data_IF_829778420466
#
_entry.id   IF_829778420466
#
_cell.length_a   1.000
_cell.length_b   1.000
_cell.length_c   1.000
_cell.angle_alpha   90.00
_cell.angle_beta   90.00
_cell.angle_gamma   90.00
#
_symmetry.space_group_name_H-M   'P 1'
#
loop_
_entity.id
_entity.type
_entity.pdbx_description
1 polymer ?
#
# COMPACT_ATOMS: atom_id res chain seq x y z
N UNK A 1 17.78 -21.61 -1.41
CA UNK A 1 16.95 -21.07 -0.37
C UNK A 1 16.40 -19.71 -0.63
N UNK A 2 15.27 -19.71 -0.88
CA UNK A 2 14.71 -18.06 -0.44
C UNK A 2 14.41 -17.88 0.48
N UNK A 3 14.91 -16.12 0.44
CA UNK A 3 14.97 -16.07 1.69
C UNK A 3 12.93 -15.93 2.40
N UNK A 4 12.30 -16.33 3.40
CA UNK A 4 10.84 -16.28 3.81
C UNK A 4 10.64 -14.45 3.52
N UNK A 5 9.33 -14.37 2.94
CA UNK A 5 8.85 -12.98 2.93
C UNK A 5 8.56 -12.06 4.07
N UNK A 6 9.49 -11.23 3.91
CA UNK A 6 9.13 -10.48 5.39
C UNK A 6 8.70 -9.00 4.98
N UNK A 7 8.15 -8.68 6.74
CA UNK A 7 7.90 -7.06 6.66
C UNK A 7 8.62 -6.29 5.64
N UNK A 8 8.32 -5.42 4.90
CA UNK A 8 8.96 -4.30 4.27
C UNK A 8 8.78 -4.72 3.30
N UNK A 9 8.81 -5.98 2.36
CA UNK A 9 9.51 -6.36 1.19
C UNK A 9 7.94 -6.06 0.28
N UNK A 10 8.73 -6.11 -0.84
CA UNK A 10 7.50 -5.95 -2.68
C UNK A 10 7.43 -7.19 -3.17
N UNK A 11 6.06 -7.49 -3.42
CA UNK A 11 5.58 -8.83 -3.44
C UNK A 11 4.41 -8.76 -4.41
N UNK A 12 4.71 -9.22 -6.01
CA UNK A 12 3.80 -9.60 -6.92
C UNK A 12 2.34 -10.27 -6.33
N UNK A 13 1.04 -10.13 -5.99
CA UNK A 13 -0.39 -10.59 -5.99
C UNK A 13 -0.42 -11.43 -7.48
N UNK A 14 -0.99 -12.76 -7.33
CA UNK A 14 -1.67 -13.12 -8.09
C UNK A 14 -2.83 -12.20 -9.52
N UNK A 15 -3.61 -10.95 -8.86
CA UNK A 15 -3.71 -9.94 -9.85
C UNK A 15 -2.63 -9.58 -10.88
N UNK A 16 -1.31 -10.02 -10.60
CA UNK A 16 -0.62 -8.98 -11.32
C UNK A 16 -0.02 -7.41 -10.73
N UNK A 17 -0.64 -7.21 -9.63
CA UNK A 17 -0.36 -5.96 -8.37
C UNK A 17 0.93 -6.14 -7.92
N UNK A 18 1.64 -5.45 -7.99
CA UNK A 18 3.06 -5.22 -6.80
C UNK A 18 2.21 -4.40 -5.13
N UNK A 19 2.63 -5.28 -4.14
CA UNK A 19 2.15 -4.72 -2.78
C UNK A 19 3.06 -4.64 -2.27
N UNK A 20 3.37 -4.09 -0.99
CA UNK A 20 4.53 -4.06 0.45
C UNK A 20 3.75 -4.64 1.47
N UNK A 21 4.14 -5.93 1.91
CA UNK A 21 4.22 -6.78 3.17
C UNK A 21 4.22 -5.58 4.19
N UNK A 22 2.78 -5.58 5.25
CA UNK A 22 2.56 -4.79 6.24
C UNK A 22 3.16 -5.22 7.51
N UNK A 23 2.68 -6.57 7.09
CA UNK A 23 2.53 -7.29 8.21
C UNK A 23 2.83 -8.93 7.88
N UNK A 24 3.17 -9.66 9.10
CA UNK A 24 3.14 -11.28 8.35
C UNK A 24 2.79 -12.19 9.93
N UNK A 25 1.80 -12.32 9.54
CA UNK A 25 1.20 -13.76 10.14
C UNK A 25 1.57 -15.16 10.06
N UNK A 26 1.42 -16.41 10.59
CA UNK A 26 1.89 -17.77 10.54
C UNK A 26 1.03 -18.27 9.53
N UNK A 27 0.21 -18.04 8.83
CA UNK A 27 -1.22 -18.19 7.97
C UNK A 27 -1.29 -16.91 6.78
N UNK A 28 -0.61 -15.62 7.27
CA UNK A 28 -0.99 -15.27 5.99
C UNK A 28 -0.46 -13.32 6.07
N UNK A 29 -0.34 -13.07 5.13
CA UNK A 29 0.62 -11.82 4.87
C UNK A 29 -0.45 -10.87 4.86
N UNK A 30 -0.45 -9.85 5.31
CA UNK A 30 -1.00 -8.27 5.19
C UNK A 30 0.01 -7.80 4.13
N UNK A 31 -0.83 -7.48 2.77
CA UNK A 31 0.03 -6.47 1.66
C UNK A 31 -1.05 -5.61 1.06
N UNK A 32 -0.50 -4.20 1.48
CA UNK A 32 -0.88 -2.72 0.77
C UNK A 32 -0.76 -3.14 -0.68
N UNK A 33 -1.79 -3.11 -1.20
CA UNK A 33 -1.79 -2.69 -2.70
C UNK A 33 -2.24 -1.81 -2.96
N UNK A 34 -2.14 -0.86 -4.05
CA UNK A 34 -2.68 0.16 -4.93
C UNK A 34 -3.65 -0.06 -5.40
N UNK A 35 -5.48 0.40 -4.61
CA UNK A 35 -6.79 0.03 -5.69
C UNK A 35 -6.83 0.67 -7.41
N UNK A 36 -6.99 -0.50 -8.49
CA UNK A 36 -6.82 0.04 -9.45
C UNK A 36 -7.99 1.19 -9.83
N UNK A 37 -9.07 0.67 -9.36
CA UNK A 37 -9.58 2.08 -9.65
C UNK A 37 -9.82 3.82 -8.89
N UNK A 38 -8.78 4.06 -7.88
CA UNK A 38 -8.42 4.66 -7.18
C UNK A 38 -7.12 5.11 -6.59
N UNK A 39 -6.43 6.05 -6.29
CA UNK A 39 -5.20 6.40 -5.61
C UNK A 39 -5.24 6.12 -4.24
N UNK A 40 -6.01 5.31 -3.99
CA UNK A 40 -5.74 4.83 -2.45
C UNK A 40 -5.56 3.35 -2.46
N UNK A 41 -4.96 3.28 -0.91
CA UNK A 41 -4.14 2.11 -0.81
C UNK A 41 -5.68 0.80 -0.37
N UNK A 42 -5.13 -0.35 -0.06
CA UNK A 42 -5.95 -0.88 0.32
C UNK A 42 -5.07 -2.10 0.80
N UNK A 43 -5.37 -2.96 2.27
CA UNK A 43 -4.87 -3.89 2.77
C UNK A 43 -5.55 -5.38 2.11
N UNK A 44 -4.66 -6.43 1.63
CA UNK A 44 -5.36 -7.40 1.28
C UNK A 44 -4.25 -9.00 1.79
N UNK A 45 -5.64 -9.73 2.01
CA UNK A 45 -4.76 -11.04 3.00
C UNK A 45 -4.25 -12.17 1.61
N UNK A 46 -2.98 -12.21 1.58
CA UNK A 46 -2.67 -13.69 0.67
C UNK A 46 -1.89 -14.68 1.82
N UNK A 47 -1.85 -15.77 1.32
CA UNK A 47 -0.93 -16.97 2.09
C UNK A 47 0.37 -16.59 1.19
N UNK A 48 1.48 -17.15 2.14
CA UNK A 48 2.95 -16.92 1.67
C UNK A 48 2.90 -17.61 0.45
N UNK A 49 2.48 -18.33 -0.39
CA UNK A 49 2.77 -19.55 -1.65
C UNK A 49 2.09 -18.86 -2.29
N UNK A 50 1.19 -17.86 -2.35
CA UNK A 50 0.45 -17.16 -3.84
C UNK A 50 1.35 -15.65 -4.08
N UNK A 51 2.41 -15.24 -3.57
CA UNK A 51 2.90 -14.45 -3.35
C UNK A 51 4.22 -14.60 -4.16
N UNK A 52 4.37 -13.84 -5.06
CA UNK A 52 5.91 -13.50 -5.49
C UNK A 52 6.39 -12.62 -4.92
N UNK A 53 7.78 -13.19 -4.39
CA UNK A 53 8.79 -11.61 -3.89
C UNK A 53 9.49 -11.15 -4.94
N UNK A 54 9.34 -9.83 -5.47
CA UNK A 54 9.56 -8.96 -6.76
C UNK A 54 10.75 -7.79 -5.61
N UNK A 55 11.58 -7.51 -6.74
CA UNK A 55 12.34 -6.13 -6.50
C UNK A 55 11.19 -5.02 -6.65
N UNK A 56 11.51 -4.01 -5.52
CA UNK A 56 10.70 -2.84 -5.51
C UNK A 56 10.99 -2.22 -6.57
N UNK A 57 10.17 -2.02 -7.73
CA UNK A 57 9.77 -0.88 -8.95
C UNK A 57 10.51 0.38 -8.38
N UNK A 58 11.54 0.80 -9.21
CA UNK A 58 11.70 2.40 -8.66
C UNK A 58 10.44 3.34 -8.92
N UNK A 59 9.95 3.97 -7.78
CA UNK A 59 9.04 4.42 -7.52
C UNK A 59 7.67 4.11 -7.02
N UNK A 60 7.85 2.71 -6.86
CA UNK A 60 6.71 2.26 -5.72
C UNK A 60 6.65 2.48 -4.04
N UNK A 61 5.76 2.83 -3.60
CA UNK A 61 5.58 3.47 -2.50
C UNK A 61 6.79 3.84 -2.51
N UNK A 62 7.09 5.33 -3.15
CA UNK A 62 8.27 6.60 -3.04
C UNK A 62 7.41 7.49 -2.01
N UNK A 63 8.60 7.96 -0.95
CA UNK A 63 8.47 9.13 -0.72
C UNK A 63 7.75 10.30 -1.26
N UNK A 64 7.78 10.45 -2.52
CA UNK A 64 6.95 11.26 -3.51
C UNK A 64 5.73 11.13 -3.92
N UNK A 65 5.34 10.07 -3.87
CA UNK A 65 3.92 9.53 -3.99
C UNK A 65 3.67 9.34 -2.84
N UNK A 66 3.75 9.33 -1.55
CA UNK A 66 3.45 9.51 -0.13
C UNK A 66 2.89 10.94 0.38
N UNK A 67 3.98 11.42 -0.42
CA UNK A 67 3.69 12.94 0.09
C UNK A 67 2.35 13.45 -1.21
N UNK A 68 2.29 13.23 -2.30
CA UNK A 68 1.23 13.52 -3.13
C UNK A 68 -0.28 13.02 -2.78
N UNK A 69 0.09 11.94 -1.86
CA UNK A 69 -1.24 11.57 -1.73
C UNK A 69 -2.01 12.19 0.05
N UNK A 70 -0.46 12.73 0.64
CA UNK A 70 -0.58 13.56 2.23
C UNK A 70 -0.87 14.60 1.62
N UNK A 71 -0.60 15.67 0.92
CA UNK A 71 -0.60 16.89 0.26
C UNK A 71 -2.56 16.62 -0.12
N UNK A 72 -3.02 15.86 -1.27
CA UNK A 72 -4.19 15.72 -1.55
C UNK A 72 -4.83 15.30 -0.53
N UNK A 73 -4.81 14.42 0.87
CA UNK A 73 -5.38 14.18 2.05
C UNK A 73 -5.58 15.66 2.56
N UNK A 74 -4.68 16.44 2.96
CA UNK A 74 -4.29 17.14 3.99
C UNK A 74 -5.22 18.31 3.15
N UNK A 75 -5.23 18.49 1.77
CA UNK A 75 -6.11 19.51 1.39
C UNK A 75 -7.71 19.82 1.42
N UNK A 76 -7.78 18.22 1.33
CA UNK A 76 -9.16 17.38 2.01
C UNK A 76 -10.17 18.01 3.26
N UNK A 77 -8.61 17.85 4.14
CA UNK A 77 -9.18 17.90 5.52
C UNK A 77 -8.96 19.64 5.73
N UNK A 78 -8.39 20.28 5.08
CA UNK A 78 -8.71 21.89 5.30
C UNK A 78 -9.80 22.32 4.61
N UNK A 79 -10.11 22.14 3.52
CA UNK A 79 -11.87 21.96 2.68
C UNK A 79 -12.49 21.81 3.84
N UNK A 80 -12.11 20.61 4.79
CA UNK A 80 -14.08 20.28 5.60
C UNK A 80 -13.85 21.18 6.94
N UNK A 81 -12.42 21.48 7.40
CA UNK A 81 -12.29 22.54 8.59
C UNK A 81 -13.04 24.11 7.77
N UNK A 82 -12.50 24.50 6.90
CA UNK A 82 -13.34 25.54 6.23
C UNK A 82 -14.91 25.45 6.45
N UNK A 83 -15.42 24.43 5.67
CA UNK A 83 -16.86 24.26 5.82
C UNK A 83 -17.27 24.08 6.89
N UNK A 84 -16.68 23.31 8.68
CA UNK A 84 -17.43 23.42 9.94
C UNK A 84 -17.14 24.72 10.48
N UNK A 85 -16.51 25.47 9.99
CA UNK A 85 -16.25 27.16 10.85
C UNK A 85 -16.64 28.60 10.52
N UNK A 86 -17.71 27.71 9.24
CA UNK A 86 -18.96 28.88 9.00
C UNK A 86 -20.22 28.45 9.40
N UNK A 87 -20.58 27.57 10.27
CA UNK A 87 -21.60 27.54 10.99
C UNK A 87 -21.95 28.40 12.79
#
# INVERSE_FOLDING_TARGET
MEAPIKEGDCVRIPDGRIGRVREVSEEQLKVRVRRKTSNTHQFLLFAQDVLERVECPAGWMSPEGYNRYLEVTLAKMRERNKSRAGK
#
